data_IF_289132977845
#
_entry.id   IF_289132977845
#
_cell.length_a   1.000
_cell.length_b   1.000
_cell.length_c   1.000
_cell.angle_alpha   90.00
_cell.angle_beta   90.00
_cell.angle_gamma   90.00
#
_symmetry.space_group_name_H-M   'P 1'
#
loop_
_entity.id
_entity.type
_entity.pdbx_description
1 polymer ?
#
# COMPACT_ATOMS: atom_id res chain seq x y z
N UNK A 1 0.67 -47.38 -4.48
CA UNK A 1 1.07 -46.41 -3.91
C UNK A 1 0.01 -44.93 -4.94
N UNK A 2 -0.72 -44.97 -4.59
CA UNK A 2 -1.92 -43.67 -5.49
C UNK A 2 -1.51 -42.43 -5.32
N UNK A 3 -0.61 -41.92 -6.32
CA UNK A 3 -0.39 -40.51 -6.93
C UNK A 3 -1.44 -39.35 -6.95
N UNK A 4 -1.70 -38.69 -5.96
CA UNK A 4 -2.97 -37.39 -6.11
C UNK A 4 -2.44 -36.53 -7.01
N UNK A 5 -2.82 -36.70 -7.97
CA UNK A 5 -2.71 -35.28 -8.98
C UNK A 5 -3.39 -33.57 -8.35
N UNK A 6 -2.47 -33.47 -7.84
CA UNK A 6 -2.69 -31.83 -7.25
C UNK A 6 -3.85 -31.23 -8.57
N UNK A 7 -4.98 -30.59 -8.09
CA UNK A 7 -5.83 -30.10 -9.01
C UNK A 7 -5.29 -28.71 -8.57
N UNK A 8 -4.61 -28.65 -9.52
CA UNK A 8 -4.33 -26.85 -9.55
C UNK A 8 -5.51 -25.77 -10.00
N UNK A 9 -6.07 -25.37 -8.47
CA UNK A 9 -6.94 -24.44 -8.89
C UNK A 9 -6.36 -22.93 -9.22
N UNK A 10 -7.03 -22.55 -10.86
CA UNK A 10 -6.43 -21.42 -11.29
C UNK A 10 -6.39 -20.17 -10.22
N UNK A 11 -5.47 -19.88 -10.34
CA UNK A 11 -5.62 -18.77 -9.60
C UNK A 11 -6.66 -17.21 -10.33
N UNK A 12 -7.58 -17.02 -9.24
CA UNK A 12 -8.74 -15.70 -9.58
C UNK A 12 -7.83 -14.14 -9.92
N UNK A 13 -7.02 -14.62 -10.84
CA UNK A 13 -6.72 -12.92 -11.38
C UNK A 13 -7.53 -12.59 -12.28
N UNK A 14 -7.83 -13.31 -12.80
CA UNK A 14 -8.46 -13.12 -14.37
C UNK A 14 -10.18 -13.00 -14.21
N UNK A 15 -10.50 -12.62 -13.18
CA UNK A 15 -12.07 -12.49 -12.76
C UNK A 15 -12.90 -11.50 -13.79
N UNK A 16 -13.00 -11.55 -14.98
CA UNK A 16 -14.27 -11.60 -16.19
C UNK A 16 -14.53 -12.16 -17.17
N UNK A 17 -14.25 -13.26 -17.39
CA UNK A 17 -14.87 -13.85 -18.69
C UNK A 17 -15.13 -15.25 -18.15
N UNK A 18 -16.39 -15.38 -18.73
CA UNK A 18 -16.96 -16.68 -19.12
C UNK A 18 -17.20 -17.21 -20.52
N UNK A 19 -16.73 -18.21 -21.00
CA UNK A 19 -16.62 -18.28 -22.66
C UNK A 19 -15.82 -17.46 -23.12
N UNK A 20 -14.52 -17.05 -22.84
CA UNK A 20 -14.34 -15.69 -23.69
C UNK A 20 -14.66 -14.82 -24.09
N UNK A 21 -15.58 -14.17 -23.28
CA UNK A 21 -16.10 -12.84 -23.40
C UNK A 21 -16.17 -12.40 -22.38
N UNK A 22 -15.86 -10.89 -22.45
CA UNK A 22 -15.55 -10.11 -20.86
C UNK A 22 -16.62 -10.00 -20.28
N UNK A 23 -16.85 -9.76 -18.93
CA UNK A 23 -18.45 -9.48 -18.28
C UNK A 23 -18.86 -8.06 -18.68
N UNK A 24 -18.18 -7.56 -18.94
CA UNK A 24 -18.30 -5.74 -19.89
C UNK A 24 -19.12 -6.10 -20.65
N UNK A 25 -19.01 -6.76 -21.42
CA UNK A 25 -19.57 -7.57 -23.30
C UNK A 25 -20.59 -8.55 -22.52
N UNK A 26 -21.19 -8.82 -21.41
CA UNK A 26 -22.60 -9.65 -21.27
C UNK A 26 -22.99 -9.00 -20.48
N UNK A 27 -22.55 -7.61 -20.05
CA UNK A 27 -23.48 -6.18 -19.27
C UNK A 27 -23.62 -5.31 -20.71
N UNK A 28 -23.55 -5.30 -21.94
CA UNK A 28 -24.00 -5.10 -23.46
C UNK A 28 -23.03 -3.68 -23.55
N UNK A 29 -21.80 -3.76 -23.17
CA UNK A 29 -20.69 -2.88 -23.32
C UNK A 29 -20.52 -3.33 -25.14
N UNK A 30 -19.79 -2.69 -25.93
CA UNK A 30 -19.36 -2.43 -26.62
C UNK A 30 -17.98 -3.13 -26.80
N UNK A 31 -17.10 -4.09 -27.74
CA UNK A 31 -15.77 -4.34 -27.28
C UNK A 31 -14.94 -3.29 -27.08
N UNK A 32 -14.79 -2.17 -27.90
CA UNK A 32 -14.36 -1.12 -27.79
C UNK A 32 -14.18 -0.08 -26.60
N UNK A 33 -15.56 0.15 -25.93
CA UNK A 33 -15.34 0.45 -24.49
C UNK A 33 -15.82 -0.31 -23.53
N UNK A 34 -15.57 -1.54 -23.53
CA UNK A 34 -14.62 -2.70 -22.97
C UNK A 34 -12.96 -2.92 -22.73
N UNK A 35 -12.53 -2.59 -23.49
CA UNK A 35 -11.10 -2.38 -23.57
C UNK A 35 -10.63 -0.78 -23.08
N UNK A 36 -11.49 -0.20 -23.53
CA UNK A 36 -11.07 1.69 -22.77
C UNK A 36 -11.32 1.32 -21.30
N UNK A 37 -12.61 0.70 -20.64
CA UNK A 37 -12.76 0.72 -19.26
C UNK A 37 -11.71 -0.33 -18.50
N UNK A 38 -11.35 -1.25 -19.10
CA UNK A 38 -10.32 -2.24 -18.39
C UNK A 38 -9.13 -1.60 -18.48
N UNK A 39 -8.39 -1.00 -19.68
CA UNK A 39 -7.60 0.08 -19.48
C UNK A 39 -7.27 0.91 -18.60
N UNK A 40 -8.74 1.80 -18.49
CA UNK A 40 -8.86 2.87 -17.44
C UNK A 40 -8.21 2.26 -16.23
N UNK A 41 -9.47 1.07 -16.24
CA UNK A 41 -9.49 0.39 -14.30
C UNK A 41 -7.75 0.02 -13.91
N UNK A 42 -6.96 -0.54 -14.94
CA UNK A 42 -5.95 -1.22 -15.03
C UNK A 42 -4.85 -0.36 -14.16
N UNK A 43 -4.84 1.05 -15.40
CA UNK A 43 -4.12 2.46 -14.76
C UNK A 43 -4.46 2.74 -13.66
N UNK A 44 -5.86 3.13 -12.77
CA UNK A 44 -5.83 3.30 -11.41
C UNK A 44 -5.48 2.33 -10.75
N UNK A 45 -5.32 1.32 -10.65
CA UNK A 45 -4.93 -0.10 -9.81
C UNK A 45 -4.03 -0.11 -9.94
N UNK A 46 -3.27 0.54 -11.03
CA UNK A 46 -1.41 0.49 -11.15
C UNK A 46 -0.73 1.47 -10.21
N UNK A 47 -1.35 2.80 -10.31
CA UNK A 47 -1.24 4.22 -9.29
C UNK A 47 -1.56 3.93 -7.73
N UNK A 48 -2.49 2.89 -7.53
CA UNK A 48 -3.09 2.59 -6.08
C UNK A 48 -1.95 1.52 -5.95
N UNK A 49 -1.64 0.78 -6.99
CA UNK A 49 -0.30 -0.14 -6.24
C UNK A 49 1.12 0.38 -6.03
N UNK A 50 1.19 1.38 -6.65
CA UNK A 50 2.78 1.87 -6.66
C UNK A 50 2.89 2.53 -5.01
N UNK A 51 1.69 3.38 -4.76
CA UNK A 51 1.55 3.76 -3.24
C UNK A 51 1.56 2.63 -2.30
N UNK A 52 0.86 1.94 -2.55
CA UNK A 52 1.07 0.89 -1.80
C UNK A 52 2.59 0.11 -1.59
N UNK A 53 2.87 -0.08 -2.42
CA UNK A 53 4.40 -0.38 -2.62
C UNK A 53 5.27 0.51 -2.05
N UNK A 54 5.35 1.78 -2.02
CA UNK A 54 6.63 2.86 -1.22
C UNK A 54 5.87 2.87 0.35
N UNK A 55 5.08 2.23 0.84
CA UNK A 55 4.42 1.79 2.05
C UNK A 55 5.07 0.64 2.43
N UNK A 56 4.84 -0.04 1.68
CA UNK A 56 5.34 -2.15 1.91
C UNK A 56 6.81 -1.31 2.02
N UNK A 57 7.67 -1.11 1.55
CA UNK A 57 9.02 -0.52 1.13
C UNK A 57 9.67 0.06 2.89
N UNK A 58 8.76 1.37 3.14
CA UNK A 58 9.00 1.84 4.21
C UNK A 58 8.77 0.79 5.69
N UNK A 59 7.74 -0.08 5.87
CA UNK A 59 7.48 -1.26 6.79
C UNK A 59 8.98 -1.68 6.98
N UNK A 60 8.86 -2.30 5.75
CA UNK A 60 9.99 -3.25 5.31
C UNK A 60 11.21 -2.75 6.34
N UNK A 61 11.74 -1.87 5.51
CA UNK A 61 12.50 -0.71 6.11
C UNK A 61 13.12 -0.29 7.66
N UNK A 62 11.79 -0.27 8.33
CA UNK A 62 11.66 -0.04 10.13
C UNK A 62 11.69 -1.44 10.67
N UNK A 63 11.22 -2.44 9.56
CA UNK A 63 11.52 -3.75 10.88
C UNK A 63 12.79 -4.00 10.53
N UNK A 64 13.84 -4.23 9.63
CA UNK A 64 15.22 -4.24 9.48
C UNK A 64 15.97 -3.32 10.31
N UNK A 65 15.66 -2.24 10.02
CA UNK A 65 16.48 -0.82 11.40
C UNK A 65 16.24 -1.32 12.70
N UNK A 66 15.22 -1.74 12.69
CA UNK A 66 14.59 -2.37 14.47
C UNK A 66 15.19 -3.45 14.76
N UNK A 67 15.91 -4.39 13.70
CA UNK A 67 15.97 -5.40 13.76
C UNK A 67 15.53 -6.70 14.12
N UNK A 68 14.38 -6.53 14.14
CA UNK A 68 12.99 -6.99 14.68
C UNK A 68 13.15 -8.65 13.51
N UNK A 69 12.62 -9.67 14.22
CA UNK A 69 12.14 -10.83 12.61
C UNK A 69 10.81 -10.51 12.69
N UNK A 70 10.32 -11.66 12.18
CA UNK A 70 8.81 -11.29 11.68
C UNK A 70 7.53 -11.54 13.30
N UNK A 71 7.93 -12.19 13.71
CA UNK A 71 7.56 -12.90 15.24
C UNK A 71 7.14 -11.54 16.00
N UNK A 72 8.13 -11.05 16.50
CA UNK A 72 8.45 -9.52 17.19
C UNK A 72 7.85 -8.48 16.32
N UNK A 73 7.84 -8.89 15.33
CA UNK A 73 7.53 -7.32 14.39
C UNK A 73 5.87 -7.26 14.13
N UNK A 74 5.36 -8.67 14.27
CA UNK A 74 3.95 -8.93 14.03
C UNK A 74 3.34 -8.46 15.53
N UNK A 75 4.27 -8.71 16.70
CA UNK A 75 3.94 -8.47 18.19
C UNK A 75 3.95 -7.33 18.41
N UNK A 76 4.71 -6.23 17.85
CA UNK A 76 5.01 -4.83 17.82
C UNK A 76 3.90 -4.20 17.12
N UNK A 77 3.43 -4.72 15.58
CA UNK A 77 2.38 -4.24 15.09
C UNK A 77 0.65 -4.36 15.83
N UNK A 78 0.50 -5.17 16.68
CA UNK A 78 -0.78 -5.90 17.17
C UNK A 78 -0.98 -7.03 16.08
N UNK A 79 -0.80 -7.39 14.90
CA UNK A 79 -0.95 -7.90 13.96
C UNK A 79 -0.53 -9.59 13.88
N UNK A 80 -1.35 -10.08 13.47
CA UNK A 80 -1.45 -11.68 13.34
C UNK A 80 -0.12 -11.82 12.19
N UNK A 81 0.92 -12.63 12.35
CA UNK A 81 2.43 -13.35 11.49
C UNK A 81 1.95 -13.31 10.21
N UNK A 82 0.56 -14.51 9.86
CA UNK A 82 0.34 -14.24 8.37
C UNK A 82 -0.22 -13.37 7.76
N UNK A 83 -0.99 -11.91 8.43
CA UNK A 83 -0.80 -10.63 7.71
C UNK A 83 0.48 -10.31 7.45
N UNK A 84 1.71 -9.92 8.77
CA UNK A 84 3.03 -9.20 8.89
C UNK A 84 3.43 -9.97 7.59
N UNK A 85 3.75 -11.42 7.58
CA UNK A 85 3.86 -11.77 6.27
C UNK A 85 3.32 -11.39 4.71
N UNK A 86 2.17 -11.39 4.45
CA UNK A 86 1.33 -10.96 3.42
C UNK A 86 1.97 -9.62 3.15
N UNK A 87 2.26 -8.73 4.18
CA UNK A 87 2.82 -7.31 3.57
C UNK A 87 4.01 -7.61 3.31
N UNK A 88 5.00 -8.66 4.41
CA UNK A 88 6.28 -8.92 3.51
C UNK A 88 6.69 -8.90 2.08
N UNK A 89 6.00 -9.95 1.82
CA UNK A 89 5.76 -10.52 0.71
C UNK A 89 4.88 -9.66 -0.22
N UNK A 90 4.41 -8.15 0.14
CA UNK A 90 4.00 -7.68 -1.21
C UNK A 90 2.53 -7.81 -1.75
N UNK A 91 1.34 -8.90 -0.62
CA UNK A 91 0.39 -8.83 -1.58
C UNK A 91 -0.28 -7.49 -1.23
N UNK A 92 0.17 -6.77 -1.70
CA UNK A 92 -0.90 -5.74 -1.90
C UNK A 92 -2.45 -5.70 -2.13
N UNK A 93 -2.89 -6.47 -3.11
CA UNK A 93 -4.47 -6.71 -2.93
C UNK A 93 -5.10 -7.03 -1.63
N UNK A 94 -4.54 -7.24 -0.49
CA UNK A 94 -4.98 -7.69 0.75
C UNK A 94 -5.20 -6.51 1.99
N UNK A 95 -4.63 -5.21 1.46
CA UNK A 95 -4.21 -4.44 2.12
C UNK A 95 -4.57 -2.69 1.44
N UNK A 96 -5.62 -2.03 2.38
CA UNK A 96 -5.44 -0.82 1.79
C UNK A 96 -4.58 0.16 2.54
N UNK A 97 -4.83 1.52 1.76
CA UNK A 97 -2.98 2.28 1.74
C UNK A 97 -3.28 2.56 3.08
N UNK A 98 -4.72 3.38 3.85
CA UNK A 98 -5.19 3.35 5.00
C UNK A 98 -4.79 2.43 6.35
N UNK A 99 -4.54 1.49 5.86
CA UNK A 99 -3.90 0.14 6.62
C UNK A 99 -2.16 0.53 6.82
N UNK A 100 -1.79 0.49 6.00
CA UNK A 100 -0.29 0.32 5.55
C UNK A 100 0.17 1.99 6.06
N UNK A 101 -0.78 2.94 6.21
CA UNK A 101 -0.40 4.54 6.85
C UNK A 101 -0.43 3.87 8.51
N UNK A 102 -1.46 3.61 9.05
CA UNK A 102 -1.61 3.32 9.91
C UNK A 102 -0.63 2.44 10.97
N UNK A 103 0.03 1.36 10.40
CA UNK A 103 1.20 0.65 10.25
C UNK A 103 2.23 1.67 10.57
N UNK A 104 2.46 2.14 10.09
CA UNK A 104 3.81 2.97 9.74
C UNK A 104 3.71 4.08 10.78
N UNK A 105 2.57 4.69 11.18
CA UNK A 105 2.47 5.69 12.81
C UNK A 105 2.08 4.93 13.59
N UNK A 106 2.07 3.68 13.97
CA UNK A 106 2.96 2.53 15.02
C UNK A 106 4.04 2.75 14.89
N UNK A 107 4.77 2.23 13.63
CA UNK A 107 6.29 2.85 14.23
C UNK A 107 6.73 4.22 14.25
N UNK A 108 6.23 5.09 14.75
CA UNK A 108 5.89 6.35 14.88
C UNK A 108 6.86 7.22 13.74
N UNK A 109 6.41 6.63 12.75
CA UNK A 109 6.54 7.84 11.25
C UNK A 109 5.78 8.65 11.22
N UNK A 110 5.52 9.67 10.73
CA UNK A 110 5.15 11.04 9.78
C UNK A 110 5.46 10.64 8.22
N UNK A 111 4.00 10.81 7.66
CA UNK A 111 4.21 11.13 5.94
C UNK A 111 3.85 12.47 5.56
N UNK A 112 4.43 12.51 4.31
CA UNK A 112 3.30 14.06 3.76
C UNK A 112 3.11 13.63 2.63
N UNK A 113 1.65 13.76 2.53
CA UNK A 113 1.09 13.26 1.24
C UNK A 113 0.62 14.72 0.43
N UNK A 114 1.67 15.04 -1.01
CA UNK A 114 1.04 15.77 -1.99
C UNK A 114 0.42 15.15 -2.98
N UNK A 115 -0.78 16.10 -3.35
CA UNK A 115 -1.62 15.84 -4.54
C UNK A 115 -0.77 16.79 -5.98
N UNK A 116 -0.37 15.88 -7.08
CA UNK A 116 -0.22 16.62 -8.29
C UNK A 116 -1.05 16.05 -9.50
N UNK A 117 -1.35 16.78 -10.32
CA UNK A 117 -1.85 16.56 -11.72
C UNK A 117 -1.32 15.73 -12.39
N UNK A 118 -0.06 15.59 -12.73
CA UNK A 118 0.95 15.04 -13.22
C UNK A 118 1.54 13.98 -12.36
N UNK A 119 1.89 13.13 -12.53
CA UNK A 119 3.25 12.01 -11.63
C UNK A 119 4.51 12.25 -12.39
N UNK A 120 4.30 12.63 -13.64
CA UNK A 120 6.28 12.78 -14.33
C UNK A 120 6.58 14.60 -13.71
N UNK A 121 5.63 15.09 -12.76
CA UNK A 121 6.49 16.26 -12.34
C UNK A 121 7.45 15.81 -11.14
N UNK A 122 6.66 15.35 -10.33
CA UNK A 122 7.79 14.71 -8.87
C UNK A 122 9.04 14.30 -9.10
N UNK A 123 9.69 13.91 -10.42
CA UNK A 123 10.74 13.06 -10.61
C UNK A 123 11.71 14.35 -10.86
N UNK A 124 11.17 15.31 -10.68
CA UNK A 124 12.28 16.74 -10.93
C UNK A 124 12.46 17.98 -9.99
N UNK A 125 11.51 17.78 -8.70
CA UNK A 125 11.49 18.29 -7.85
C UNK A 125 12.29 18.32 -6.27
N UNK A 126 13.44 18.58 -6.43
CA UNK A 126 14.36 18.15 -5.48
C UNK A 126 14.12 19.31 -4.27
N UNK A 127 13.08 20.37 -4.30
CA UNK A 127 12.33 20.85 -3.26
C UNK A 127 11.64 20.02 -2.25
N UNK A 128 10.73 18.86 -2.26
CA UNK A 128 10.47 18.28 -1.27
C UNK A 128 11.51 17.79 -0.40
N UNK A 129 12.64 17.49 -0.60
CA UNK A 129 13.57 17.06 0.39
C UNK A 129 13.95 17.94 1.30
N UNK A 130 13.54 19.25 1.28
CA UNK A 130 14.06 20.35 1.66
C UNK A 130 12.76 20.85 2.56
N UNK A 131 11.95 20.54 2.42
CA UNK A 131 10.63 20.51 3.36
C UNK A 131 10.74 19.67 4.76
N UNK A 132 11.12 18.30 4.46
CA UNK A 132 11.40 17.31 5.33
C UNK A 132 12.66 17.56 6.49
N UNK A 133 13.49 18.28 6.14
CA UNK A 133 14.41 18.78 6.98
C UNK A 133 14.30 19.73 7.85
N UNK A 134 12.99 20.29 8.29
CA UNK A 134 12.65 20.95 9.22
C UNK A 134 12.07 20.23 10.72
N UNK A 135 12.72 20.16 11.73
CA UNK A 135 12.17 19.73 12.77
C UNK A 135 11.18 20.59 13.69
N UNK A 136 9.87 20.14 13.48
CA UNK A 136 8.94 20.45 14.08
C UNK A 136 9.58 20.69 15.76
N UNK A 137 9.82 21.68 16.22
CA UNK A 137 9.91 22.08 17.29
C UNK A 137 8.51 21.98 18.07
N UNK A 138 8.46 20.99 18.82
CA UNK A 138 6.89 20.98 20.36
C UNK A 138 7.38 22.27 20.97
N UNK A 139 7.22 23.29 21.01
CA UNK A 139 6.89 24.13 22.03
C UNK A 139 5.87 23.96 22.89
N UNK A 140 6.38 23.24 23.68
CA UNK A 140 5.26 22.83 24.96
C UNK A 140 5.94 24.18 26.25
N UNK A 141 6.03 25.13 26.10
CA UNK A 141 5.81 26.00 27.27
C UNK A 141 4.68 25.61 27.78
N UNK A 142 5.25 24.82 29.02
CA UNK A 142 4.43 25.28 30.31
C UNK A 142 4.57 26.62 31.42
N UNK A 143 3.39 27.37 30.60
CA UNK A 143 3.29 28.51 31.34
C UNK A 143 2.85 28.25 33.09
N UNK A 144 3.88 28.00 33.93
CA UNK A 144 3.03 27.86 35.05
C UNK A 144 3.33 29.35 35.72
N UNK A 145 1.92 29.97 35.61
CA UNK A 145 1.67 31.04 35.97
C UNK A 145 1.78 31.27 37.53
N UNK A 146 2.38 31.89 38.12
CA UNK A 146 2.38 32.53 39.05
C UNK A 146 0.87 32.08 40.27
N UNK A 147 1.28 31.09 41.24
CA UNK A 147 0.41 31.25 42.29
C UNK A 147 1.19 31.00 43.61
N UNK A 148 1.88 32.01 44.72
CA UNK A 148 2.13 32.14 45.36
C UNK A 148 2.45 33.98 45.87
#
# INVERSE_FOLDING_TARGET
MTTRKSKTVPRIVDGISYKGRSVLEDLGFSSEETAQLISKAQKEIAQRNAIKMVAVEAIKAEIKARHMNVTTAAAFLEISRPRLSNITNARLENFSIDTMIGLLTQFGKTFQIAIVDNVDSFASDQQVQKAVKKPFINRTKHNVASLV
#
